data_IF_689168899794
#
_entry.id   IF_689168899794
#
_cell.length_a   1.000
_cell.length_b   1.000
_cell.length_c   1.000
_cell.angle_alpha   90.00
_cell.angle_beta   90.00
_cell.angle_gamma   90.00
#
_symmetry.space_group_name_H-M   'P 1'
#
loop_
_entity.id
_entity.type
_entity.pdbx_description
1 polymer ?
#
# COMPACT_ATOMS: atom_id res chain seq x y z
N UNK A 1 2.61 7.78 8.22
CA UNK A 1 3.83 7.95 7.64
C UNK A 1 3.51 8.79 5.90
N UNK A 2 4.25 9.78 5.80
CA UNK A 2 3.73 10.54 4.74
C UNK A 2 5.28 10.24 3.19
N UNK A 3 6.02 8.80 3.92
CA UNK A 3 7.04 8.82 3.34
C UNK A 3 7.95 10.21 2.63
N UNK A 4 7.83 11.23 3.18
CA UNK A 4 8.79 12.30 3.25
C UNK A 4 10.48 12.35 3.27
N UNK A 5 10.64 11.64 4.00
CA UNK A 5 12.19 11.05 4.80
C UNK A 5 12.61 9.96 4.08
N UNK A 6 11.13 8.88 4.36
CA UNK A 6 12.08 7.24 4.22
C UNK A 6 10.79 6.84 4.80
N UNK A 7 10.75 5.35 4.67
CA UNK A 7 9.58 4.48 5.31
C UNK A 7 9.11 4.43 6.58
N UNK A 8 9.45 5.63 7.42
CA UNK A 8 9.33 5.97 8.92
C UNK A 8 9.79 4.91 9.83
N UNK A 9 9.19 3.51 9.54
CA UNK A 9 9.79 2.17 10.01
C UNK A 9 9.31 0.91 9.55
N UNK A 10 8.18 1.05 8.16
CA UNK A 10 7.61 0.03 7.23
C UNK A 10 8.66 -1.03 6.84
N UNK A 11 8.77 -1.71 6.81
CA UNK A 11 9.72 -2.49 6.00
C UNK A 11 9.16 -3.42 5.07
N UNK A 12 9.89 -3.35 3.98
CA UNK A 12 9.82 -4.29 2.74
C UNK A 12 9.47 -5.63 2.73
N UNK A 13 8.90 -6.77 2.48
CA UNK A 13 9.45 -8.15 3.10
C UNK A 13 10.51 -8.90 1.80
N UNK A 14 10.89 -9.51 2.64
CA UNK A 14 12.09 -9.98 2.03
C UNK A 14 11.56 -10.57 0.92
N UNK A 15 10.59 -11.89 0.74
CA UNK A 15 10.28 -12.34 0.07
C UNK A 15 9.14 -12.17 -0.64
N UNK A 16 8.94 -10.40 -1.40
CA UNK A 16 8.28 -10.37 -1.89
C UNK A 16 8.85 -10.19 -3.57
N UNK A 17 8.41 -10.61 -4.66
CA UNK A 17 8.63 -10.69 -5.95
C UNK A 17 8.85 -9.95 -6.78
N UNK A 18 8.40 -8.28 -5.74
CA UNK A 18 8.70 -6.88 -6.35
C UNK A 18 8.89 -6.23 -5.45
N UNK A 19 8.99 -5.12 -5.36
CA UNK A 19 9.71 -4.09 -3.99
C UNK A 19 8.43 -2.45 -3.90
N UNK A 20 8.05 -2.13 -3.21
CA UNK A 20 7.41 -0.51 -3.00
C UNK A 20 8.38 0.15 -3.63
N UNK A 21 8.05 1.05 -3.94
CA UNK A 21 9.17 2.14 -4.81
C UNK A 21 9.12 3.39 -4.61
N UNK A 22 9.77 3.67 -3.33
CA UNK A 22 10.00 5.22 -3.15
C UNK A 22 10.04 6.96 -3.74
N UNK A 23 8.93 7.51 -4.29
CA UNK A 23 9.02 8.10 -5.45
C UNK A 23 8.38 9.45 -5.43
N UNK A 24 9.21 10.37 -5.68
CA UNK A 24 8.32 12.27 -5.75
C UNK A 24 8.26 12.28 -7.17
N UNK A 25 7.31 13.39 -7.52
CA UNK A 25 6.92 13.79 -8.86
C UNK A 25 5.76 12.29 -9.16
N UNK A 26 5.64 12.44 -11.01
CA UNK A 26 4.79 11.50 -11.77
C UNK A 26 5.68 10.66 -11.78
N UNK A 27 4.70 9.16 -11.75
CA UNK A 27 5.15 8.18 -12.34
C UNK A 27 5.92 7.84 -13.45
N UNK A 28 6.79 7.13 -13.88
CA UNK A 28 7.51 7.31 -15.43
C UNK A 28 7.12 6.46 -16.14
N UNK A 29 5.64 5.94 -16.09
CA UNK A 29 4.87 5.57 -17.46
C UNK A 29 3.57 6.51 -17.27
N UNK A 30 3.77 6.63 -19.09
CA UNK A 30 2.47 7.63 -19.19
C UNK A 30 0.92 6.85 -19.28
N UNK A 31 0.18 7.82 -18.97
CA UNK A 31 -1.02 7.94 -18.38
C UNK A 31 -1.28 6.77 -17.30
N UNK A 32 -0.20 6.73 -16.36
CA UNK A 32 -0.55 6.07 -15.09
C UNK A 32 -0.34 7.03 -14.25
N UNK A 33 -0.39 7.32 -12.77
CA UNK A 33 -0.22 8.17 -12.16
C UNK A 33 0.34 7.40 -10.78
N UNK A 34 0.36 7.97 -9.17
CA UNK A 34 0.04 9.75 -9.21
C UNK A 34 1.19 10.66 -10.12
N UNK A 35 0.64 11.91 -10.49
CA UNK A 35 1.49 12.72 -10.86
C UNK A 35 2.59 13.72 -10.04
N UNK A 36 1.94 13.64 -8.68
CA UNK A 36 2.38 14.37 -7.34
C UNK A 36 2.18 13.24 -5.97
N UNK A 37 2.65 13.27 -4.70
CA UNK A 37 1.66 12.80 -3.58
C UNK A 37 0.46 13.64 -3.49
N UNK A 38 0.41 12.69 -2.11
CA UNK A 38 -1.00 13.14 -1.61
C UNK A 38 -0.94 14.43 -0.92
N UNK A 39 0.17 14.55 -0.27
CA UNK A 39 0.15 15.30 1.45
C UNK A 39 0.36 16.56 1.02
N UNK A 40 1.66 16.94 0.00
CA UNK A 40 1.21 18.50 -0.35
C UNK A 40 1.60 19.12 -1.58
N UNK A 41 1.56 17.77 -2.32
CA UNK A 41 1.79 17.77 -3.87
C UNK A 41 3.57 18.02 -4.50
N UNK A 42 3.96 17.91 -3.32
CA UNK A 42 5.99 18.07 -3.60
C UNK A 42 6.48 17.21 -3.01
N UNK A 43 5.98 15.96 -2.39
CA UNK A 43 6.59 15.14 -1.40
C UNK A 43 6.87 13.79 -1.64
N UNK A 44 6.69 12.99 -1.31
CA UNK A 44 7.41 11.51 -1.68
C UNK A 44 5.90 10.27 -1.86
N UNK A 45 5.86 9.66 -2.01
CA UNK A 45 5.19 8.72 -2.26
C UNK A 45 5.46 6.97 -2.29
N UNK A 46 4.55 5.68 -2.08
CA UNK A 46 5.29 4.66 -2.58
C UNK A 46 4.19 3.66 -3.44
N UNK A 47 5.21 3.64 -4.63
CA UNK A 47 4.21 2.75 -5.70
C UNK A 47 4.72 1.67 -6.37
N UNK A 48 4.02 0.67 -6.89
CA UNK A 48 4.22 0.03 -7.74
C UNK A 48 4.49 -0.05 -9.36
N UNK A 49 5.31 -0.49 -9.80
CA UNK A 49 5.47 -0.01 -11.22
C UNK A 49 5.02 -1.41 -12.15
N UNK A 50 4.09 -0.97 -12.67
CA UNK A 50 2.78 -2.28 -13.20
C UNK A 50 4.08 -2.51 -14.22
N UNK A 51 4.72 -2.73 -15.29
CA UNK A 51 5.12 -2.71 -16.31
C UNK A 51 5.97 -3.99 -16.30
N UNK A 52 6.72 -4.13 -14.71
CA UNK A 52 7.50 -5.10 -14.69
C UNK A 52 6.57 -6.47 -13.56
N UNK A 53 5.34 -6.22 -13.38
CA UNK A 53 4.88 -7.24 -12.48
C UNK A 53 4.11 -8.48 -13.27
N UNK A 54 4.46 -9.16 -13.54
CA UNK A 54 3.77 -10.55 -13.95
C UNK A 54 2.81 -11.00 -13.17
N UNK A 55 1.54 -11.38 -13.72
CA UNK A 55 0.65 -11.86 -13.07
C UNK A 55 0.83 -12.83 -11.67
N UNK A 56 0.44 -12.43 -10.15
CA UNK A 56 0.61 -13.47 -8.98
C UNK A 56 2.09 -12.67 -8.33
N UNK A 57 2.89 -11.64 -8.62
CA UNK A 57 3.95 -10.86 -8.42
C UNK A 57 3.16 -9.96 -7.15
N UNK A 58 3.70 -10.21 -6.21
CA UNK A 58 3.32 -9.96 -4.81
C UNK A 58 4.10 -8.57 -4.33
N UNK A 59 4.04 -7.27 -3.75
CA UNK A 59 4.94 -6.49 -2.82
C UNK A 59 4.26 -6.45 -1.78
N UNK A 60 4.86 -6.84 -0.79
CA UNK A 60 4.29 -6.51 0.67
C UNK A 60 5.01 -5.44 1.66
N UNK A 61 3.86 -4.35 2.06
CA UNK A 61 5.11 -3.51 3.39
C UNK A 61 4.41 -3.69 4.50
N UNK A 62 5.53 -3.92 5.16
CA UNK A 62 4.96 -4.36 7.02
C UNK A 62 5.38 -3.33 7.86
N UNK A 63 4.22 -3.22 8.65
CA UNK A 63 4.54 -1.83 9.54
C UNK A 63 5.16 -2.22 10.90
N UNK A 64 5.32 -1.31 11.56
CA UNK A 64 6.31 -1.55 12.83
C UNK A 64 5.27 -2.27 13.83
N UNK A 65 5.29 -2.96 14.51
CA UNK A 65 4.41 -4.07 15.74
C UNK A 65 3.67 -2.82 16.19
N UNK A 66 2.16 -2.99 17.03
CA UNK A 66 1.32 -2.03 16.98
C UNK A 66 0.91 -2.66 18.84
N UNK A 67 1.11 -2.24 19.72
CA UNK A 67 1.07 -2.77 21.11
C UNK A 67 0.14 -2.20 21.46
N UNK A 68 -1.02 -1.82 21.06
CA UNK A 68 -2.12 -1.23 22.18
C UNK A 68 -3.93 -2.30 21.76
N UNK A 69 -4.27 -2.14 22.32
CA UNK A 69 -5.42 -3.13 22.77
C UNK A 69 -6.66 -1.71 22.56
N UNK A 70 -7.30 -2.30 21.73
CA UNK A 70 -9.00 -1.10 21.38
C UNK A 70 -9.26 -1.06 20.14
N UNK A 71 -9.92 -0.56 19.39
CA UNK A 71 -10.60 0.17 18.12
C UNK A 71 -9.26 0.88 17.81
N UNK A 72 -9.20 0.07 16.95
CA UNK A 72 -8.11 1.37 15.98
C UNK A 72 -8.97 1.95 14.96
N UNK A 73 -7.61 2.95 14.05
CA UNK A 73 -8.53 2.94 12.90
C UNK A 73 -7.48 3.58 11.98
N UNK A 74 -7.08 2.82 10.72
CA UNK A 74 -6.02 2.34 9.96
C UNK A 74 -6.36 3.65 8.46
N UNK A 75 -5.71 4.24 8.14
CA UNK A 75 -6.33 5.38 7.28
C UNK A 75 -4.79 5.73 6.26
N UNK A 76 -5.37 5.49 5.12
CA UNK A 76 -4.20 5.68 4.16
C UNK A 76 -4.53 6.43 2.99
N UNK A 77 -3.88 6.92 1.91
CA UNK A 77 -4.36 7.22 1.03
C UNK A 77 -4.09 6.15 -0.28
N UNK A 78 -4.22 5.75 -1.38
CA UNK A 78 -4.48 5.32 -2.74
C UNK A 78 -4.57 5.52 -3.86
N UNK A 79 -3.74 5.52 -4.77
CA UNK A 79 -4.12 5.63 -5.98
C UNK A 79 -3.57 4.56 -7.09
N UNK A 80 -4.97 4.02 -7.76
CA UNK A 80 -4.58 3.17 -8.95
C UNK A 80 -5.43 3.68 -10.22
N UNK A 81 -4.46 3.64 -11.15
CA UNK A 81 -4.58 4.26 -12.30
C UNK A 81 -4.15 4.03 -13.64
N UNK A 82 -5.06 3.72 -14.90
CA UNK A 82 -4.09 3.40 -15.85
C UNK A 82 -3.75 1.61 -15.99
N UNK A 83 -2.82 1.36 -15.95
CA UNK A 83 -2.10 0.14 -16.23
C UNK A 83 -2.45 -0.61 -14.98
N UNK A 84 -3.32 0.03 -13.99
CA UNK A 84 -3.75 -1.20 -12.77
C UNK A 84 -4.71 -1.35 -12.57
N UNK A 85 -5.13 -2.08 -14.23
CA UNK A 85 -6.65 -2.61 -14.38
C UNK A 85 -6.97 -4.06 -13.68
N UNK A 86 -5.44 -4.87 -13.72
CA UNK A 86 -5.28 -5.88 -13.45
C UNK A 86 -4.65 -5.64 -11.99
N UNK A 87 -4.49 -5.05 -11.12
CA UNK A 87 -3.94 -4.62 -10.09
C UNK A 87 -5.02 -4.92 -8.80
N UNK A 88 -4.21 -5.72 -7.46
CA UNK A 88 -5.32 -4.99 -6.56
C UNK A 88 -4.15 -4.59 -4.79
N UNK A 89 -4.69 -3.70 -4.33
CA UNK A 89 -3.96 -3.51 -3.06
C UNK A 89 -4.87 -3.96 -2.05
N UNK A 90 -4.04 -4.96 -1.18
CA UNK A 90 -5.22 -5.81 -0.30
C UNK A 90 -4.59 -4.65 1.09
N UNK A 91 -5.07 -4.85 2.46
CA UNK A 91 -4.36 -4.56 4.17
C UNK A 91 -5.02 -6.05 4.70
N UNK A 92 -3.88 -6.23 5.29
CA UNK A 92 -4.41 -7.96 6.29
C UNK A 92 -3.79 -7.35 7.98
N UNK A 93 -4.54 -7.14 8.70
CA UNK A 93 -4.05 -7.27 9.82
C UNK A 93 -3.50 -9.01 10.16
N UNK A 94 -2.21 -8.89 10.92
CA UNK A 94 -1.58 -9.44 11.25
C UNK A 94 -1.21 -9.98 12.63
N UNK A 95 -1.92 -10.33 13.89
CA UNK A 95 -1.94 -11.02 15.25
C UNK A 95 -0.95 -12.69 15.44
N UNK A 96 0.00 -12.67 15.73
CA UNK A 96 0.62 -13.78 15.83
C UNK A 96 0.74 -14.43 14.26
N UNK A 97 0.34 -15.71 14.21
CA UNK A 97 0.23 -16.46 13.03
C UNK A 97 -0.96 -16.31 12.25
N UNK A 98 -2.32 -15.39 13.06
CA UNK A 98 -3.50 -14.91 12.27
C UNK A 98 -3.11 -13.86 11.54
N UNK A 99 -3.62 -13.85 10.01
CA UNK A 99 -3.16 -13.27 9.16
C UNK A 99 -4.88 -13.01 8.58
N UNK A 100 -5.61 -12.19 8.44
CA UNK A 100 -7.28 -11.02 8.60
C UNK A 100 -6.59 -9.86 7.73
N UNK A 101 -7.39 -10.67 6.23
CA UNK A 101 -7.98 -9.16 5.24
C UNK A 101 -9.06 -8.78 5.94
N UNK A 102 -8.72 -7.04 5.84
CA UNK A 102 -9.46 -6.31 6.84
C UNK A 102 -9.85 -5.12 5.41
N UNK A 103 -8.92 -4.77 4.82
CA UNK A 103 -9.68 -4.61 3.92
C UNK A 103 -8.71 -4.70 2.21
N UNK A 104 -9.67 -4.09 0.66
CA UNK A 104 -9.07 -4.48 -0.70
C UNK A 104 -9.96 -3.69 -1.41
N UNK A 105 -8.90 -2.81 -2.12
CA UNK A 105 -9.41 -2.37 -4.02
C UNK A 105 -8.83 -3.11 -5.00
N UNK A 106 -9.32 -2.93 -5.97
CA UNK A 106 -8.77 -3.80 -7.13
C UNK A 106 -9.00 -2.92 -8.39
N UNK A 107 -8.32 -2.49 -9.71
CA UNK A 107 -8.70 -2.13 -10.58
C UNK A 107 -8.05 -0.53 -10.70
N UNK A 108 -8.50 0.44 -11.97
CA UNK A 108 -8.41 1.24 -12.15
C UNK A 108 -9.34 2.15 -11.34
N UNK A 109 -9.00 2.91 -10.56
CA UNK A 109 -10.26 4.48 -9.73
C UNK A 109 -9.69 5.78 -10.51
N UNK A 110 -9.01 5.71 -11.49
CA UNK A 110 -9.18 7.25 -11.94
C UNK A 110 -8.18 8.04 -11.36
N UNK A 111 -7.47 8.73 -12.23
CA UNK A 111 -6.59 9.76 -11.98
C UNK A 111 -6.76 10.51 -11.10
N UNK A 112 -7.13 10.15 -9.51
CA UNK A 112 -7.29 10.65 -8.43
C UNK A 112 -6.66 10.10 -7.08
N UNK A 113 -6.25 10.55 -5.66
CA UNK A 113 -5.99 9.72 -4.55
C UNK A 113 -7.87 9.53 -3.64
N UNK A 114 -7.27 8.53 -3.34
CA UNK A 114 -8.60 7.71 -2.75
C UNK A 114 -8.30 6.79 -0.97
N UNK A 115 -9.16 7.44 -0.69
CA UNK A 115 -9.08 7.38 1.38
C UNK A 115 -9.40 5.70 1.54
N UNK A 116 -8.80 5.10 1.80
CA UNK A 116 -9.18 3.91 2.41
C UNK A 116 -8.89 3.83 4.01
N UNK A 117 -10.05 3.42 4.91
CA UNK A 117 -10.11 3.63 5.68
C UNK A 117 -10.89 2.09 6.33
N UNK A 118 -10.65 1.61 7.34
CA UNK A 118 -10.76 0.46 8.19
C UNK A 118 -10.53 0.48 9.58
N UNK A 119 -11.39 -0.01 10.11
CA UNK A 119 -12.15 -0.27 11.95
C UNK A 119 -11.04 -1.23 12.23
N UNK A 120 -10.06 -1.58 12.68
CA UNK A 120 -9.44 -2.78 13.47
C UNK A 120 -9.71 -2.67 15.14
N UNK A 121 -9.89 -3.80 15.40
CA UNK A 121 -9.88 -4.42 16.71
C UNK A 121 -8.87 -5.08 17.51
N UNK A 122 -8.07 -4.59 18.10
CA UNK A 122 -6.81 -5.35 18.56
C UNK A 122 -7.14 -5.92 20.34
N UNK A 123 -6.92 -6.64 20.28
CA UNK A 123 -6.65 -7.25 21.87
C UNK A 123 -5.09 -8.06 22.32
N UNK A 124 -4.43 -7.55 21.63
CA UNK A 124 -2.75 -7.64 21.82
C UNK A 124 -2.17 -6.55 20.52
N UNK A 125 -0.79 -7.81 20.85
CA UNK A 125 -0.14 -6.87 19.51
C UNK A 125 -0.53 -7.37 18.02
N UNK A 126 -0.14 -6.44 17.32
CA UNK A 126 -0.67 -6.62 15.67
C UNK A 126 0.47 -5.46 15.09
N UNK A 127 0.35 -6.18 13.70
CA UNK A 127 1.10 -5.40 12.63
C UNK A 127 -0.03 -5.04 11.49
N UNK A 128 0.15 -3.91 10.64
CA UNK A 128 -0.56 -3.94 9.37
C UNK A 128 0.51 -4.35 8.63
N UNK A 129 -0.05 -4.80 7.60
CA UNK A 129 0.49 -5.27 5.80
C UNK A 129 -0.44 -4.74 4.69
N UNK A 130 0.38 -3.94 4.04
CA UNK A 130 -0.35 -3.79 3.13
C UNK A 130 0.53 -4.81 1.39
N UNK A 131 -0.58 -5.42 0.80
CA UNK A 131 -0.18 -6.08 -0.09
C UNK A 131 -0.12 -5.58 -1.26
N UNK A 132 0.46 -5.48 -2.24
CA UNK A 132 -0.05 -5.27 -3.63
C UNK A 132 0.64 -5.98 -5.11
N UNK A 133 -0.82 -6.68 -5.31
CA UNK A 133 -0.49 -7.89 -6.66
C UNK A 133 -1.32 -7.89 -7.58
N UNK A 134 -0.66 -8.60 -8.90
CA UNK A 134 -1.44 -8.31 -10.27
C UNK A 134 -2.09 -9.56 -10.05
N UNK A 135 -3.75 -9.42 -10.71
CA UNK A 135 -4.79 -10.07 -10.35
C UNK A 135 -4.99 -10.25 -12.06
N UNK A 136 -4.68 -11.49 -12.53
CA UNK A 136 -4.44 -12.17 -14.21
C UNK A 136 -5.60 -11.17 -15.28
#
# INVERSE_FOLDING_TARGET
CTFDSDFCDWVLADYSSIEWIRHKGPTPTQNTGPSSDHTTGDGYYIYLQGRDALPGFVAELVSPVCSSEGPHCFRFWYHMYGEATTMALRVYVVTGKDRVLVWSSVGNHGDTWNLGEVTLQSTGDFQVRAEALTVI
#
